data_IF_525456434872
#
_entry.id   IF_525456434872
#
_cell.length_a   1.000
_cell.length_b   1.000
_cell.length_c   1.000
_cell.angle_alpha   90.00
_cell.angle_beta   90.00
_cell.angle_gamma   90.00
#
_symmetry.space_group_name_H-M   'P 1'
#
loop_
_entity.id
_entity.type
_entity.pdbx_description
1 polymer ?
#
# COMPACT_ATOMS: atom_id res chain seq x y z
N UNK A 1 -8.88 8.32 17.49
CA UNK A 1 -9.45 8.13 16.38
C UNK A 1 -8.54 8.14 15.42
N UNK A 2 -7.90 6.75 14.89
CA UNK A 2 -6.62 6.88 14.31
C UNK A 2 -6.86 7.67 12.49
N UNK A 3 -6.44 8.55 12.33
CA UNK A 3 -6.17 9.11 11.25
C UNK A 3 -4.87 8.55 10.09
N UNK A 4 -5.13 8.49 8.74
CA UNK A 4 -4.27 7.52 8.31
C UNK A 4 -3.40 9.10 7.28
N UNK A 5 -2.59 9.02 6.75
CA UNK A 5 -1.76 9.60 6.05
C UNK A 5 -2.11 9.42 4.58
N UNK A 6 -2.26 10.37 3.80
CA UNK A 6 -2.26 9.90 2.16
C UNK A 6 -1.31 8.91 1.74
N UNK A 7 -0.38 8.62 2.24
CA UNK A 7 0.17 7.48 1.61
C UNK A 7 -0.02 6.25 2.46
N UNK A 8 -0.61 6.06 3.49
CA UNK A 8 -0.90 5.33 4.19
C UNK A 8 -1.82 4.40 4.00
N UNK A 9 -3.25 5.49 3.32
CA UNK A 9 -4.00 5.50 2.90
C UNK A 9 -4.72 4.72 1.29
N UNK A 10 -3.33 5.10 0.80
CA UNK A 10 -2.97 4.00 -0.42
C UNK A 10 -2.31 2.91 -0.55
N UNK A 11 -1.45 2.71 0.42
CA UNK A 11 -0.72 1.71 0.81
C UNK A 11 -2.07 0.38 0.69
N UNK A 12 -2.68 1.00 2.08
CA UNK A 12 -4.00 0.07 2.40
C UNK A 12 -4.39 -0.13 1.40
N UNK A 13 -5.14 0.44 0.51
CA UNK A 13 -6.09 0.88 -0.64
C UNK A 13 -5.62 -0.20 -1.90
N UNK A 14 -3.73 -0.05 -1.82
CA UNK A 14 -3.63 -1.05 -2.78
C UNK A 14 -3.13 -2.52 -2.32
N UNK A 15 -3.28 -2.95 -1.20
CA UNK A 15 -3.24 -4.34 -0.65
C UNK A 15 -4.41 -4.68 -0.72
N UNK A 16 -5.38 -3.99 -0.07
CA UNK A 16 -6.50 -4.39 -0.27
C UNK A 16 -7.41 -4.61 -1.51
N UNK A 17 -7.06 -3.80 -2.69
CA UNK A 17 -7.21 -3.86 -4.75
C UNK A 17 -6.62 -5.32 -4.73
N UNK A 18 -5.33 -5.68 -4.73
CA UNK A 18 -4.45 -5.96 -5.08
C UNK A 18 -4.87 -7.90 -4.19
N UNK A 19 -4.84 -7.82 -2.99
CA UNK A 19 -5.80 -9.18 -2.66
C UNK A 19 -7.00 -9.47 -3.15
N UNK A 20 -7.94 -8.83 -3.59
CA UNK A 20 -8.43 -9.74 -4.32
C UNK A 20 -9.24 -9.51 -5.36
N UNK A 21 -7.98 -8.85 -6.75
CA UNK A 21 -8.43 -8.71 -7.97
C UNK A 21 -7.34 -9.94 -8.47
N UNK A 22 -5.78 -9.46 -7.60
CA UNK A 22 -4.95 -10.50 -8.16
C UNK A 22 -4.13 -10.92 -7.04
N UNK A 23 -4.76 -12.22 -6.52
CA UNK A 23 -4.43 -13.27 -4.90
C UNK A 23 -3.25 -14.17 -5.25
N UNK A 24 -2.78 -14.45 -6.71
CA UNK A 24 -1.67 -14.99 -7.09
C UNK A 24 -0.33 -14.72 -6.22
N UNK A 25 -0.47 -13.29 -6.78
CA UNK A 25 0.84 -12.86 -6.52
C UNK A 25 0.78 -11.93 -4.88
N UNK A 26 0.47 -12.52 -4.09
CA UNK A 26 0.19 -12.44 -2.80
C UNK A 26 1.29 -13.39 -2.18
N UNK A 27 1.88 -13.27 -0.88
CA UNK A 27 2.65 -11.48 -0.50
C UNK A 27 3.49 -10.80 -1.40
N UNK A 28 2.25 -8.99 -1.68
CA UNK A 28 3.17 -8.18 -2.36
C UNK A 28 4.69 -8.43 -1.70
N UNK A 29 5.75 -8.34 -2.95
CA UNK A 29 7.03 -7.62 -2.27
C UNK A 29 7.13 -6.14 -2.71
N UNK A 30 8.14 -5.25 -1.99
CA UNK A 30 7.71 -3.72 -1.55
C UNK A 30 7.91 -3.14 -2.91
N UNK A 31 8.58 -3.96 -3.85
CA UNK A 31 8.85 -3.08 -5.41
C UNK A 31 7.25 -3.66 -6.38
N UNK A 32 6.51 -4.65 -5.90
CA UNK A 32 5.17 -4.51 -6.02
C UNK A 32 4.04 -3.62 -5.64
N UNK A 33 4.53 -3.47 -4.32
CA UNK A 33 3.38 -2.39 -3.64
C UNK A 33 3.46 -1.32 -4.04
N UNK A 34 4.69 -0.85 -4.66
CA UNK A 34 5.69 0.57 -4.45
C UNK A 34 4.72 0.81 -6.18
N UNK A 35 4.76 -0.21 -7.07
CA UNK A 35 4.25 0.12 -8.25
C UNK A 35 2.67 0.09 -8.05
N UNK A 36 2.01 -0.62 -7.51
CA UNK A 36 0.80 -1.14 -7.39
C UNK A 36 0.05 1.06 -6.68
N UNK A 37 1.00 1.09 -5.79
CA UNK A 37 0.65 2.78 -4.85
C UNK A 37 0.94 3.99 -6.25
N UNK A 38 1.65 3.48 -7.02
CA UNK A 38 1.74 5.27 -8.45
C UNK A 38 1.45 4.27 -9.40
N UNK A 39 0.27 3.20 -9.78
CA UNK A 39 -0.43 3.33 -11.14
C UNK A 39 -0.89 4.10 -11.88
N UNK A 40 -0.88 4.10 -12.66
CA UNK A 40 -1.14 5.23 -13.70
C UNK A 40 -3.35 5.53 -13.95
N UNK A 41 -3.38 3.91 -13.58
CA UNK A 41 -4.97 3.62 -14.01
C UNK A 41 -5.61 3.60 -12.39
N UNK A 42 -6.55 3.80 -11.64
CA UNK A 42 -7.29 3.88 -11.09
C UNK A 42 -6.95 4.46 -9.19
N UNK A 43 -6.18 5.32 -9.74
CA UNK A 43 -5.53 6.13 -8.87
C UNK A 43 -5.99 7.74 -9.02
N UNK A 44 -6.44 8.17 -7.96
CA UNK A 44 -6.42 9.72 -7.92
C UNK A 44 -6.36 10.06 -6.54
N UNK A 45 -5.47 11.15 -6.45
CA UNK A 45 -3.89 11.45 -7.39
C UNK A 45 -3.20 10.53 -7.91
N UNK A 46 -2.30 10.61 -9.09
CA UNK A 46 -1.19 9.75 -9.40
C UNK A 46 -0.15 10.11 -8.81
N UNK A 47 0.33 9.26 -7.92
CA UNK A 47 1.29 9.53 -7.46
C UNK A 47 2.59 9.11 -7.87
N UNK A 48 3.75 9.33 -6.98
CA UNK A 48 5.20 9.07 -7.19
C UNK A 48 6.03 8.91 -6.28
N UNK A 49 5.80 7.74 -5.69
CA UNK A 49 5.97 7.41 -4.09
C UNK A 49 6.81 6.94 -4.41
N UNK A 50 7.99 7.35 -3.14
CA UNK A 50 10.08 6.18 -3.40
C UNK A 50 9.57 4.91 -2.66
N UNK A 51 10.18 4.33 -2.34
CA UNK A 51 10.53 3.15 -1.68
C UNK A 51 10.55 3.08 -0.17
N UNK A 52 11.12 4.37 0.50
CA UNK A 52 11.06 4.78 1.87
C UNK A 52 9.77 5.27 2.45
N UNK A 53 9.06 6.23 1.85
CA UNK A 53 7.37 6.51 1.99
C UNK A 53 6.75 5.44 1.85
N UNK A 54 7.15 4.48 1.09
CA UNK A 54 6.04 3.12 1.36
C UNK A 54 6.21 2.22 2.67
N UNK A 55 7.82 2.14 2.70
CA UNK A 55 8.16 1.76 3.97
C UNK A 55 8.00 2.13 4.98
N UNK A 56 7.99 3.11 5.25
CA UNK A 56 7.40 4.00 6.61
C UNK A 56 5.88 3.85 6.76
N UNK A 57 5.04 4.20 5.74
CA UNK A 57 3.38 3.75 5.71
C UNK A 57 3.12 2.00 5.49
N UNK A 58 3.85 1.07 5.49
CA UNK A 58 3.65 0.02 5.82
C UNK A 58 4.06 -0.37 7.32
N UNK A 59 5.30 0.27 7.97
CA UNK A 59 5.92 0.50 9.70
C UNK A 59 4.57 0.41 10.11
N UNK A 60 4.22 1.98 9.51
CA UNK A 60 2.88 2.61 10.97
C UNK A 60 1.51 1.70 10.64
N UNK A 61 1.37 1.33 9.68
CA UNK A 61 0.00 0.58 9.39
C UNK A 61 0.12 -0.67 10.27
N UNK A 62 1.29 -0.86 10.41
CA UNK A 62 1.62 -2.63 11.37
C UNK A 62 1.93 -2.31 12.47
N UNK A 63 2.05 -0.98 13.13
CA UNK A 63 2.06 -0.98 14.20
C UNK A 63 0.90 -0.54 15.05
N UNK A 64 -0.10 0.31 14.04
CA UNK A 64 -1.45 0.25 14.91
C UNK A 64 -2.24 -0.87 14.19
N UNK A 65 -1.61 -2.48 14.00
CA UNK A 65 -2.14 -3.48 13.71
C UNK A 65 -3.46 -3.56 12.60
N UNK A 66 -3.51 -2.70 11.76
CA UNK A 66 -3.98 -2.42 10.53
C UNK A 66 -3.28 -3.61 9.34
N UNK A 67 -1.99 -3.95 9.31
CA UNK A 67 -1.62 -4.90 8.35
C UNK A 67 -0.59 -5.65 8.74
N UNK A 68 -0.88 -6.90 8.85
CA UNK A 68 0.19 -8.06 9.08
C UNK A 68 1.03 -8.79 8.11
N UNK A 69 2.25 -9.44 8.27
CA UNK A 69 2.85 -9.92 7.34
C UNK A 69 2.16 -11.36 7.60
N UNK A 70 2.19 -12.10 6.46
CA UNK A 70 1.22 -13.76 6.69
C UNK A 70 1.96 -14.66 7.20
#
# INVERSE_FOLDING_TARGET
>A
MLLLSAVEARVLGSLMEKEKTTPEYYPLTLNALRNACNQKSSRDPVTNYDEMQVLKAIARLRDNGIISEK
#
